data_IF_929672540702
#
_entry.id   IF_929672540702
#
_cell.length_a   1.000
_cell.length_b   1.000
_cell.length_c   1.000
_cell.angle_alpha   90.00
_cell.angle_beta   90.00
_cell.angle_gamma   90.00
#
_symmetry.space_group_name_H-M   'P 1'
#
loop_
_entity.id
_entity.type
_entity.pdbx_description
1 polymer ?
#
# COMPACT_ATOMS: atom_id res chain seq x y z
N UNK A 1 11.30 -6.95 -3.78
CA UNK A 1 10.75 -5.79 -4.47
C UNK A 1 9.55 -5.42 -3.83
N UNK A 2 10.05 -4.45 -2.50
CA UNK A 2 8.83 -3.62 -1.84
C UNK A 2 8.41 -2.39 -2.87
N UNK A 3 6.81 -3.13 -2.63
CA UNK A 3 5.89 -2.07 -3.97
C UNK A 3 5.92 -0.98 -3.79
N UNK A 4 6.37 -0.34 -2.46
CA UNK A 4 6.61 0.95 -2.66
C UNK A 4 8.08 1.84 -2.52
N UNK A 5 8.75 1.87 -3.48
CA UNK A 5 9.99 2.33 -4.38
C UNK A 5 10.71 3.48 -3.37
N UNK A 6 11.60 3.69 -2.89
CA UNK A 6 11.81 4.62 -2.04
C UNK A 6 12.91 5.58 -3.32
N UNK A 7 12.07 7.10 -3.23
CA UNK A 7 12.79 7.97 -3.99
C UNK A 7 13.10 9.44 -2.82
N UNK A 8 13.55 10.12 -2.90
CA UNK A 8 13.96 11.42 -2.35
C UNK A 8 13.09 12.08 -2.57
N UNK A 9 13.07 12.22 -3.99
CA UNK A 9 11.85 13.52 -4.60
C UNK A 9 10.97 12.86 -4.88
N UNK A 10 10.11 11.72 -4.92
CA UNK A 10 9.00 11.50 -5.02
C UNK A 10 8.24 10.49 -4.31
N UNK A 11 7.34 10.89 -3.67
CA UNK A 11 6.14 10.73 -2.43
C UNK A 11 5.26 9.70 -2.84
N UNK A 12 4.74 9.46 -3.59
CA UNK A 12 3.86 8.37 -4.15
C UNK A 12 4.00 7.05 -5.48
N UNK A 13 5.18 7.06 -5.24
CA UNK A 13 6.01 5.78 -6.41
C UNK A 13 5.36 4.99 -5.61
N UNK A 14 4.76 3.88 -6.47
CA UNK A 14 4.79 2.54 -5.99
C UNK A 14 4.66 1.19 -7.70
N UNK A 15 4.77 0.52 -7.48
CA UNK A 15 4.37 -0.87 -7.96
C UNK A 15 2.91 -1.70 -7.58
N UNK A 16 2.09 -1.55 -8.92
CA UNK A 16 0.76 -2.32 -9.02
C UNK A 16 0.98 -3.98 -8.76
N UNK A 17 2.06 -4.02 -9.14
CA UNK A 17 2.07 -5.69 -8.91
C UNK A 17 1.70 -6.70 -7.60
N UNK A 18 1.50 -7.72 -7.36
CA UNK A 18 1.42 -8.32 -5.87
C UNK A 18 0.17 -8.42 -5.86
N UNK A 19 -1.06 -7.43 -5.94
CA UNK A 19 -2.48 -8.05 -6.01
C UNK A 19 -2.50 -9.26 -6.60
N UNK A 20 -3.92 -9.85 -5.59
CA UNK A 20 -4.54 -11.49 -5.96
C UNK A 20 -6.02 -10.99 -6.93
N UNK A 21 -6.14 -11.51 -7.86
CA UNK A 21 -7.94 -11.52 -8.61
C UNK A 21 -8.40 -12.84 -7.77
N UNK A 22 -9.66 -12.20 -7.92
CA UNK A 22 -10.92 -13.17 -7.40
C UNK A 22 -10.28 -14.50 -8.36
N UNK A 23 -9.47 -14.91 -9.20
CA UNK A 23 -9.73 -16.05 -9.94
C UNK A 23 -8.06 -16.64 -9.36
N UNK A 24 -7.63 -16.17 -8.29
CA UNK A 24 -6.33 -16.77 -7.56
C UNK A 24 -4.72 -16.40 -8.61
N UNK A 25 -5.22 -15.81 -9.74
CA UNK A 25 -3.83 -14.83 -10.34
C UNK A 25 -3.52 -13.97 -9.48
N UNK A 26 -2.08 -13.43 -9.96
CA UNK A 26 -1.67 -12.65 -9.08
C UNK A 26 -1.16 -11.19 -9.88
N UNK A 27 -1.50 -10.11 -9.99
CA UNK A 27 -0.33 -9.38 -11.12
C UNK A 27 0.86 -9.15 -10.65
N UNK A 28 1.50 -9.14 -11.63
CA UNK A 28 3.04 -9.18 -12.11
C UNK A 28 3.84 -7.95 -11.55
N UNK A 29 4.78 -8.13 -10.75
CA UNK A 29 5.41 -7.13 -10.22
C UNK A 29 6.43 -7.11 -11.21
N UNK A 30 6.66 -5.15 -10.99
CA UNK A 30 7.11 -4.95 -11.91
C UNK A 30 7.02 -4.54 -13.24
N UNK A 31 5.60 -4.32 -13.68
CA UNK A 31 5.07 -4.18 -14.96
C UNK A 31 4.29 -2.91 -14.91
N UNK A 32 3.92 -2.49 -13.50
CA UNK A 32 3.13 -1.18 -13.93
C UNK A 32 3.32 -0.78 -12.81
N UNK A 33 4.01 0.84 -12.75
CA UNK A 33 4.02 1.80 -11.14
C UNK A 33 3.25 3.02 -11.66
N UNK A 34 2.65 3.59 -10.56
CA UNK A 34 1.90 4.65 -10.36
C UNK A 34 3.16 5.44 -9.70
N UNK A 35 2.98 7.30 -9.97
CA UNK A 35 3.53 7.94 -8.95
C UNK A 35 2.87 9.65 -9.31
N UNK A 36 3.76 10.17 -8.71
CA UNK A 36 3.14 11.75 -8.47
C UNK A 36 4.32 12.07 -9.14
N UNK A 37 4.56 13.52 -9.74
CA UNK A 37 5.17 14.44 -10.73
C UNK A 37 6.06 13.63 -11.08
N UNK A 38 6.95 13.03 -12.10
CA UNK A 38 8.08 12.71 -12.65
C UNK A 38 9.17 13.48 -12.71
N UNK A 39 8.18 14.94 -13.11
CA UNK A 39 8.96 15.97 -13.30
C UNK A 39 9.97 16.35 -12.15
N UNK A 40 9.63 16.09 -10.96
CA UNK A 40 10.63 16.03 -9.71
C UNK A 40 12.11 15.88 -10.11
N UNK A 41 12.02 14.50 -10.88
CA UNK A 41 13.72 13.65 -11.24
C UNK A 41 14.66 14.60 -11.69
N UNK A 42 15.63 14.38 -11.05
CA UNK A 42 16.89 15.02 -12.23
C UNK A 42 17.60 14.53 -12.08
N UNK A 43 18.62 14.37 -13.32
CA UNK A 43 19.19 13.64 -14.13
C UNK A 43 20.63 13.78 -13.27
N UNK A 44 21.66 12.47 -13.24
CA UNK A 44 22.17 12.57 -12.12
C UNK A 44 22.57 12.14 -11.19
N UNK A 45 21.37 12.07 -10.46
CA UNK A 45 20.80 11.75 -9.20
C UNK A 45 20.63 10.22 -8.60
N UNK A 46 21.04 9.73 -7.42
CA UNK A 46 20.72 8.31 -7.16
C UNK A 46 19.14 7.52 -7.82
N UNK A 47 17.92 8.62 -7.30
CA UNK A 47 16.64 8.84 -7.58
C UNK A 47 16.37 8.59 -9.40
N UNK A 48 17.20 9.57 -9.82
CA UNK A 48 17.24 9.56 -11.81
C UNK A 48 17.76 8.23 -12.27
N UNK A 49 19.02 7.08 -11.25
CA UNK A 49 19.90 6.25 -11.75
C UNK A 49 18.66 5.09 -11.05
N UNK A 50 17.79 4.93 -9.72
CA UNK A 50 17.18 4.68 -9.36
C UNK A 50 15.82 4.17 -10.49
N UNK A 51 15.21 5.48 -10.94
CA UNK A 51 14.32 4.98 -11.91
C UNK A 51 14.44 4.07 -13.12
N UNK A 52 15.86 4.74 -13.89
CA UNK A 52 16.21 4.47 -14.67
C UNK A 52 16.42 2.38 -14.69
N UNK A 53 16.68 2.36 -13.32
CA UNK A 53 17.05 0.82 -13.24
C UNK A 53 15.90 -0.24 -13.18
N UNK A 54 14.42 0.82 -13.32
CA UNK A 54 13.02 -0.25 -12.94
C UNK A 54 12.72 -0.57 -14.79
N UNK A 55 13.66 -0.53 -15.75
CA UNK A 55 13.69 -0.64 -17.03
C UNK A 55 12.39 -0.26 -17.71
N UNK A 56 11.74 1.04 -17.37
CA UNK A 56 10.50 1.57 -17.72
C UNK A 56 10.75 1.84 -19.36
N UNK A 57 9.68 1.25 -20.35
CA UNK A 57 9.71 1.93 -21.54
C UNK A 57 8.38 2.44 -22.40
N UNK A 58 7.91 3.02 -21.40
CA UNK A 58 6.55 4.03 -21.36
C UNK A 58 6.33 4.59 -20.64
N UNK A 59 6.37 6.17 -20.65
CA UNK A 59 5.90 6.74 -19.21
C UNK A 59 4.90 7.93 -19.80
N UNK A 60 3.35 7.20 -19.33
CA UNK A 60 2.20 8.34 -19.43
C UNK A 60 1.95 9.38 -18.60
N UNK A 61 2.13 10.59 -18.86
CA UNK A 61 1.38 11.32 -17.92
C UNK A 61 0.77 11.71 -18.40
N UNK A 62 -0.43 12.04 -17.61
CA UNK A 62 -2.19 12.61 -17.09
C UNK A 62 -2.51 13.90 -16.76
N UNK A 63 -0.84 14.67 -17.14
CA UNK A 63 -1.41 15.78 -16.99
C UNK A 63 -1.47 16.87 -17.72
N UNK A 64 -2.56 18.05 -17.81
CA UNK A 64 -2.40 19.08 -18.53
C UNK A 64 -1.23 19.96 -18.71
N UNK A 65 -0.95 20.53 -20.07
CA UNK A 65 -0.17 20.98 -20.72
C UNK A 65 0.26 21.91 -19.87
N UNK A 66 -0.69 22.68 -18.77
CA UNK A 66 0.06 24.05 -18.41
C UNK A 66 0.81 23.23 -16.54
N UNK A 67 0.13 22.30 -16.50
CA UNK A 67 1.11 22.04 -15.29
C UNK A 67 2.09 21.75 -15.59
N UNK A 68 2.66 20.90 -17.10
CA UNK A 68 3.85 20.19 -17.60
C UNK A 68 4.72 21.56 -17.69
N UNK A 69 4.01 22.54 -18.40
CA UNK A 69 4.58 23.86 -18.92
C UNK A 69 5.32 24.54 -17.34
N UNK A 70 4.44 23.97 -15.98
CA UNK A 70 4.98 25.12 -15.57
C UNK A 70 5.75 24.28 -14.11
N UNK A 71 5.44 22.94 -14.09
CA UNK A 71 6.55 22.01 -13.59
C UNK A 71 7.85 20.78 -13.69
N UNK A 72 8.00 20.86 -15.32
CA UNK A 72 8.63 20.28 -15.85
C UNK A 72 7.46 18.88 -16.00
N UNK A 73 8.20 18.36 -17.58
CA UNK A 73 8.21 16.96 -17.24
C UNK A 73 9.27 15.93 -16.78
N UNK A 74 9.22 14.62 -17.18
CA UNK A 74 10.29 13.76 -16.71
C UNK A 74 11.49 13.80 -17.62
N UNK A 75 12.55 13.98 -17.16
CA UNK A 75 13.97 14.36 -18.10
C UNK A 75 13.95 13.07 -19.00
N UNK A 76 14.18 13.48 -20.16
CA UNK A 76 14.35 12.65 -21.67
C UNK A 76 15.54 11.13 -20.76
N UNK A 77 15.23 10.33 -21.59
CA UNK A 77 15.85 9.46 -21.86
C UNK A 77 15.33 8.06 -22.95
N UNK A 78 16.47 7.88 -23.37
CA UNK A 78 16.68 6.74 -24.45
C UNK A 78 15.64 5.74 -24.72
N UNK A 79 16.01 4.92 -23.19
CA UNK A 79 15.12 4.09 -22.43
C UNK A 79 13.73 4.10 -22.41
N UNK A 80 12.64 4.99 -22.86
CA UNK A 80 11.51 5.32 -22.69
C UNK A 80 10.65 6.36 -23.80
N UNK A 81 9.59 5.99 -23.61
CA UNK A 81 8.76 6.99 -24.80
C UNK A 81 7.93 7.69 -23.60
N UNK A 82 7.63 9.00 -23.85
CA UNK A 82 6.92 9.99 -23.07
C UNK A 82 5.41 10.45 -23.74
N UNK A 83 4.57 10.10 -23.24
CA UNK A 83 3.00 10.51 -24.14
C UNK A 83 2.34 10.79 -22.77
N UNK A 84 1.85 12.39 -23.31
CA UNK A 84 1.16 13.01 -22.47
C UNK A 84 -0.62 12.62 -22.77
N UNK A 85 -1.22 12.25 -21.89
CA UNK A 85 -2.73 11.93 -22.26
C UNK A 85 -3.84 12.96 -20.90
N UNK A 86 -3.95 13.68 -21.13
CA UNK A 86 -4.35 14.58 -20.02
C UNK A 86 -5.81 14.11 -20.02
N UNK A 87 -6.51 13.38 -19.04
CA UNK A 87 -8.10 12.97 -18.73
C UNK A 87 -8.72 13.65 -18.19
N UNK A 88 -8.56 14.38 -17.35
CA UNK A 88 -9.14 15.31 -16.93
C UNK A 88 -9.74 17.02 -18.23
N UNK A 89 -10.54 17.12 -18.33
CA UNK A 89 -11.17 18.28 -19.24
C UNK A 89 -11.60 19.03 -18.38
N UNK A 90 -12.08 19.34 -17.15
CA UNK A 90 -12.65 20.46 -16.41
C UNK A 90 -11.79 20.69 -15.00
N UNK A 91 -10.71 21.33 -15.11
CA UNK A 91 -9.77 21.84 -13.77
C UNK A 91 -10.60 22.20 -12.32
N UNK A 92 -10.32 21.58 -11.54
CA UNK A 92 -11.00 21.97 -10.31
C UNK A 92 -9.84 22.52 -9.59
N UNK A 93 -10.08 23.93 -8.85
CA UNK A 93 -8.77 24.70 -8.20
C UNK A 93 -9.31 23.91 -6.52
N UNK A 94 -8.87 22.43 -6.42
CA UNK A 94 -8.34 21.72 -4.84
C UNK A 94 -7.92 22.58 -3.60
N UNK A 95 -6.83 23.59 -3.89
CA UNK A 95 -6.55 24.06 -2.38
C UNK A 95 -7.39 25.32 -2.21
N UNK A 96 -8.06 25.59 -3.12
CA UNK A 96 -9.24 26.71 -2.74
C UNK A 96 -10.68 26.42 -2.27
N UNK A 97 -10.74 25.27 -2.22
CA UNK A 97 -12.26 24.52 -1.96
C UNK A 97 -12.39 24.72 -0.23
N UNK A 98 -13.48 25.32 0.21
CA UNK A 98 -14.21 25.48 1.43
C UNK A 98 -13.66 24.10 2.54
N UNK A 99 -13.32 24.64 3.80
CA UNK A 99 -13.17 23.00 4.94
C UNK A 99 -14.38 22.45 5.00
N UNK A 100 -15.55 22.39 4.84
CA UNK A 100 -16.41 21.85 4.73
C UNK A 100 -16.98 21.28 3.57
N UNK A 101 -16.71 21.32 2.60
CA UNK A 101 -16.69 20.31 1.59
C UNK A 101 -15.67 19.17 1.60
N UNK A 102 -16.61 17.90 1.91
CA UNK A 102 -16.21 16.44 1.78
C UNK A 102 -15.76 16.23 1.28
N UNK A 103 -14.41 15.27 1.39
CA UNK A 103 -13.30 14.95 0.05
C UNK A 103 -14.17 13.69 -0.94
N UNK A 104 -14.77 12.63 0.21
CA UNK A 104 -15.34 11.06 -0.33
C UNK A 104 -16.58 12.05 -1.77
N UNK A 105 -17.54 12.71 -1.28
CA UNK A 105 -18.67 12.80 -2.16
C UNK A 105 -18.06 13.52 -3.39
N UNK A 106 -17.67 14.66 -3.11
CA UNK A 106 -17.19 15.83 -4.07
C UNK A 106 -16.09 15.11 -4.75
N UNK A 107 -14.61 14.18 -4.54
CA UNK A 107 -13.63 13.96 -5.70
C UNK A 107 -14.55 12.64 -6.12
N UNK A 108 -15.74 11.91 -5.66
CA UNK A 108 -15.85 10.71 -6.58
C UNK A 108 -17.13 11.52 -7.74
N UNK A 109 -17.44 12.76 -7.37
CA UNK A 109 -18.47 13.04 -8.61
C UNK A 109 -17.48 13.62 -9.78
N UNK A 110 -16.41 14.31 -9.29
CA UNK A 110 -15.13 14.62 -10.44
C UNK A 110 -14.77 13.64 -11.02
N UNK A 111 -14.62 12.10 -10.22
CA UNK A 111 -13.31 11.28 -10.72
C UNK A 111 -15.01 10.85 -12.04
N UNK A 112 -16.32 11.02 -11.61
CA UNK A 112 -17.16 10.19 -12.69
C UNK A 112 -17.27 11.50 -14.22
N UNK A 113 -17.06 13.00 -13.73
CA UNK A 113 -16.87 13.81 -14.76
C UNK A 113 -15.58 13.37 -15.86
N UNK A 114 -14.49 12.85 -15.18
CA UNK A 114 -13.43 12.76 -16.02
C UNK A 114 -13.30 11.33 -16.16
N UNK A 115 -14.13 10.36 -16.18
CA UNK A 115 -14.66 9.22 -16.62
C UNK A 115 -14.82 9.89 -17.83
N UNK A 116 -16.32 10.13 -18.01
CA UNK A 116 -16.87 10.58 -18.98
C UNK A 116 -16.19 11.20 -19.92
N UNK A 117 -15.87 12.83 -19.78
CA UNK A 117 -15.05 13.38 -20.61
C UNK A 117 -13.65 12.80 -21.06
N UNK A 118 -12.89 12.20 -20.30
CA UNK A 118 -11.42 11.98 -20.77
C UNK A 118 -11.34 10.72 -21.37
N UNK A 119 -12.55 10.30 -21.91
CA UNK A 119 -13.00 8.69 -22.05
C UNK A 119 -11.52 8.34 -23.66
N UNK A 120 -11.26 9.32 -24.71
CA UNK A 120 -10.24 9.47 -25.36
C UNK A 120 -9.03 9.06 -25.06
N UNK A 121 -8.08 9.80 -23.79
CA UNK A 121 -7.28 9.51 -23.37
C UNK A 121 -6.97 8.63 -22.12
N UNK A 122 -8.19 8.17 -21.59
CA UNK A 122 -8.37 6.93 -20.62
C UNK A 122 -8.37 5.87 -21.67
N UNK A 123 -8.94 6.14 -22.88
CA UNK A 123 -8.82 4.44 -23.77
C UNK A 123 -7.73 4.30 -24.10
N UNK A 124 -6.85 5.52 -24.42
CA UNK A 124 -5.69 5.05 -25.34
C UNK A 124 -4.47 4.65 -23.64
N UNK A 125 -4.77 5.09 -22.60
CA UNK A 125 -3.48 4.82 -21.51
C UNK A 125 -3.96 3.33 -21.40
N UNK A 126 -5.15 2.89 -21.93
CA UNK A 126 -5.39 1.28 -20.95
C UNK A 126 -4.85 0.19 -22.30
N UNK A 127 -5.06 1.14 -23.58
CA UNK A 127 -4.43 0.13 -24.72
C UNK A 127 -3.12 0.50 -24.84
N UNK A 128 -2.08 1.60 -24.45
CA UNK A 128 -0.77 1.10 -24.11
C UNK A 128 -0.22 0.56 -23.10
N UNK A 129 -0.94 0.56 -22.15
CA UNK A 129 -0.67 -0.83 -20.83
C UNK A 129 -0.81 -1.95 -21.29
N UNK A 130 -2.17 -2.35 -22.02
CA UNK A 130 -2.72 -3.87 -22.43
C UNK A 130 -1.40 -3.91 -23.61
N UNK A 131 -0.72 -3.34 -24.26
CA UNK A 131 0.06 -3.03 -25.51
C UNK A 131 1.71 -3.35 -25.47
N UNK A 132 2.35 -2.94 -23.83
CA UNK A 132 3.46 -2.29 -23.43
C UNK A 132 4.42 -4.11 -23.58
N UNK A 133 5.18 -4.32 -23.83
CA UNK A 133 5.92 -5.09 -23.37
C UNK A 133 7.00 -5.15 -22.74
N UNK A 134 7.35 -3.70 -22.60
CA UNK A 134 8.15 -3.08 -21.50
C UNK A 134 7.09 -2.61 -20.37
N UNK A 135 8.05 -2.45 -18.78
CA UNK A 135 7.07 -2.00 -17.78
C UNK A 135 6.46 -0.51 -18.33
N UNK A 136 5.57 0.02 -17.79
CA UNK A 136 4.60 1.36 -17.79
C UNK A 136 5.18 1.82 -16.68
N UNK A 137 5.38 3.29 -16.46
CA UNK A 137 4.85 4.25 -15.69
C UNK A 137 3.89 5.32 -16.11
N UNK A 138 3.05 5.54 -14.79
CA UNK A 138 1.89 6.45 -15.35
C UNK A 138 1.69 7.46 -14.16
N UNK A 139 1.51 8.91 -14.00
CA UNK A 139 1.47 9.72 -13.24
C UNK A 139 0.70 10.86 -13.53
N UNK A 140 0.26 11.42 -12.61
CA UNK A 140 -0.44 13.29 -12.80
C UNK A 140 0.59 13.93 -11.94
N UNK A 141 -0.23 15.09 -10.78
CA UNK A 141 0.29 16.14 -10.14
C UNK A 141 1.05 15.17 -9.20
N UNK A 142 -0.01 14.71 -7.96
CA UNK A 142 0.35 14.06 -6.62
C UNK A 142 -0.20 12.22 -7.11
N UNK A 143 0.06 11.93 -7.78
CA UNK A 143 -0.10 10.48 -8.35
C UNK A 143 -1.70 9.76 -7.30
N UNK A 144 -2.83 10.51 -7.57
CA UNK A 144 -3.81 10.31 -6.42
C UNK A 144 -5.08 10.41 -7.57
N UNK A 145 -5.28 11.25 -7.91
CA UNK A 145 -6.40 11.49 -8.94
C UNK A 145 -6.87 10.52 -9.80
N UNK A 146 -6.37 11.35 -11.09
CA UNK A 146 -6.30 11.32 -12.33
C UNK A 146 -5.69 9.31 -12.34
N UNK A 147 -4.93 9.59 -11.83
CA UNK A 147 -3.74 7.97 -11.23
C UNK A 147 -4.83 7.10 -11.25
N UNK A 148 -5.20 7.29 -9.50
CA UNK A 148 -6.42 6.58 -9.30
C UNK A 148 -7.37 6.19 -9.70
N UNK A 149 -7.83 7.05 -10.84
CA UNK A 149 -8.81 6.24 -11.78
C UNK A 149 -8.50 5.47 -12.63
N UNK A 150 -6.85 5.74 -13.35
CA UNK A 150 -6.34 4.12 -14.61
C UNK A 150 -6.10 3.13 -13.61
N UNK A 151 -5.39 3.56 -12.40
CA UNK A 151 -5.21 2.26 -11.35
C UNK A 151 -6.40 1.42 -11.47
N UNK A 152 -7.17 2.29 -10.97
CA UNK A 152 -8.51 1.53 -10.60
C UNK A 152 -9.58 0.78 -12.07
N UNK A 153 -9.22 1.07 -12.78
CA UNK A 153 -9.71 0.26 -14.55
C UNK A 153 -8.97 -0.51 -15.01
N UNK A 154 -7.53 -0.45 -14.54
CA UNK A 154 -6.44 -1.79 -15.21
C UNK A 154 -7.05 -2.82 -13.85
N UNK A 155 -6.95 -2.44 -12.42
CA UNK A 155 -6.96 -3.39 -11.48
C UNK A 155 -8.47 -4.12 -11.27
N UNK A 156 -9.51 -3.49 -12.35
CA UNK A 156 -10.68 -3.71 -11.99
C UNK A 156 -10.47 -4.78 -13.00
N UNK A 157 -10.23 -4.33 -14.24
CA UNK A 157 -9.98 -5.42 -15.55
C UNK A 157 -9.01 -6.53 -15.60
N UNK A 158 -8.20 -6.76 -14.72
CA UNK A 158 -6.95 -7.86 -13.97
C UNK A 158 -8.46 -8.31 -13.23
N UNK A 159 -9.28 -7.75 -13.18
CA UNK A 159 -10.10 -8.90 -11.54
C UNK A 159 -9.67 -9.00 -10.20
N UNK A 160 -9.18 -7.81 -10.11
CA UNK A 160 -9.04 -7.90 -8.37
C UNK A 160 -10.23 -6.92 -8.14
N UNK A 161 -10.55 -7.63 -6.68
CA UNK A 161 -11.50 -7.17 -6.12
C UNK A 161 -11.16 -5.45 -5.29
N UNK A 162 -12.75 -5.20 -5.41
CA UNK A 162 -13.02 -3.31 -5.10
C UNK A 162 -12.33 -2.81 -3.77
N UNK A 163 -12.44 -3.64 -2.84
CA UNK A 163 -12.03 -3.89 -1.15
C UNK A 163 -10.19 -3.10 -1.77
N UNK A 164 -9.39 -4.17 -2.54
CA UNK A 164 -8.38 -4.01 -2.56
C UNK A 164 -7.62 -2.82 -4.02
N UNK A 165 -8.59 -2.41 -4.37
CA UNK A 165 -8.70 -1.53 -5.63
C UNK A 165 -8.53 -0.17 -4.89
N UNK A 166 -9.63 -0.11 -3.76
CA UNK A 166 -9.89 0.88 -2.81
C UNK A 166 -8.74 1.08 -1.56
N UNK A 167 -7.69 0.06 -1.56
CA UNK A 167 -7.34 -0.20 -0.89
C UNK A 167 -5.84 0.96 -1.13
N UNK A 168 -5.38 0.16 -2.19
CA UNK A 168 -4.13 0.69 -3.20
C UNK A 168 -4.51 1.99 -3.61
N UNK A 169 -5.50 2.79 -3.64
CA UNK A 169 -5.52 4.11 -3.75
C UNK A 169 -5.53 4.72 -2.32
N UNK A 170 -5.89 4.41 -1.18
CA UNK A 170 -5.77 4.87 0.13
C UNK A 170 -4.49 4.90 0.45
N UNK A 171 -3.62 4.11 0.18
CA UNK A 171 -2.08 4.03 0.13
C UNK A 171 -1.43 5.40 0.10
N UNK A 172 -2.40 6.58 -0.79
CA UNK A 172 -1.96 7.71 -1.26
C UNK A 172 -2.35 8.61 0.33
N UNK A 173 -2.41 8.16 1.18
CA UNK A 173 -2.68 9.00 2.45
C UNK A 173 -1.59 8.87 2.89
N UNK A 174 -0.27 8.10 2.77
CA UNK A 174 0.93 8.04 3.34
C UNK A 174 2.06 8.99 2.54
N UNK A 175 1.47 9.18 1.09
CA UNK A 175 2.07 10.43 0.66
C UNK A 175 1.72 12.03 1.58
N UNK A 176 0.59 12.56 1.78
CA UNK A 176 -0.36 13.31 2.39
C UNK A 176 0.64 14.66 2.71
N UNK A 177 1.02 14.07 4.39
CA UNK A 177 1.73 15.04 4.27
C UNK A 177 2.91 15.40 3.73
N UNK A 178 3.68 14.77 2.73
CA UNK A 178 4.74 15.37 2.22
C UNK A 178 4.25 16.10 0.68
N UNK A 179 2.92 15.70 0.24
CA UNK A 179 2.64 16.46 -0.91
C UNK A 179 2.01 17.99 -0.47
N UNK A 180 1.56 17.95 1.36
CA UNK A 180 1.27 19.36 1.72
C UNK A 180 2.40 20.00 1.86
N UNK A 181 3.20 19.49 2.28
CA UNK A 181 4.78 20.04 1.85
C UNK A 181 5.12 20.65 1.27
N UNK A 182 5.24 19.89 0.31
CA UNK A 182 5.46 20.11 -0.88
C UNK A 182 4.55 21.88 -1.62
N UNK A 183 2.96 21.43 -1.20
CA UNK A 183 2.27 22.83 -1.45
C UNK A 183 2.78 24.12 -0.83
N UNK A 184 2.96 23.42 0.40
CA UNK A 184 3.51 24.84 1.11
C UNK A 184 4.68 25.37 0.51
N UNK A 185 5.79 24.83 1.04
CA UNK A 185 7.26 25.06 0.06
C UNK A 185 6.84 25.84 -1.56
N UNK A 186 5.91 25.98 -2.12
CA UNK A 186 5.92 26.48 -3.12
C UNK A 186 4.87 27.58 -3.55
N UNK A 187 4.16 28.18 -2.10
CA UNK A 187 2.94 28.81 -2.21
C UNK A 187 3.72 30.07 -0.77
N UNK A 188 4.89 29.85 -0.61
CA UNK A 188 5.25 30.94 0.58
C UNK A 188 5.12 30.59 1.73
N UNK A 189 4.73 29.55 1.83
CA UNK A 189 4.37 28.77 3.48
C UNK A 189 3.06 28.85 3.80
N UNK A 190 2.19 29.46 2.51
CA UNK A 190 0.32 29.17 2.96
C UNK A 190 -0.12 27.74 2.92
N UNK A 191 -1.36 27.89 3.66
CA UNK A 191 -1.57 26.51 3.54
C UNK A 191 -2.98 25.99 2.82
N UNK A 192 -3.29 25.12 1.87
CA UNK A 192 -4.72 25.57 1.12
C UNK A 192 -5.92 25.67 1.87
N UNK A 193 -6.70 26.13 1.58
CA UNK A 193 -8.41 26.18 2.04
C UNK A 193 -8.75 25.15 2.47
N UNK A 194 -8.58 24.21 1.31
CA UNK A 194 -9.64 22.64 2.00
C UNK A 194 -8.73 21.49 2.54
N UNK A 195 -9.10 21.04 3.72
CA UNK A 195 -8.66 20.18 4.36
C UNK A 195 -8.40 18.72 3.92
N UNK A 196 -9.11 18.67 2.67
CA UNK A 196 -9.28 17.44 1.83
C UNK A 196 -7.55 17.31 1.43
N UNK A 197 -7.14 18.49 1.38
CA UNK A 197 -5.76 18.70 0.30
C UNK A 197 -5.34 17.45 0.38
N UNK A 198 -4.58 16.69 -0.55
CA UNK A 198 -3.52 15.72 -0.62
C UNK A 198 -4.34 14.70 -0.29
N UNK A 199 -5.23 14.09 0.77
CA UNK A 199 -5.84 13.08 1.63
C UNK A 199 -6.29 12.64 -0.02
N UNK A 200 -6.87 11.14 0.08
CA UNK A 200 -6.67 9.91 -0.55
C UNK A 200 -7.72 9.15 0.15
N UNK A 201 -8.94 9.34 0.90
CA UNK A 201 -9.81 8.88 1.92
C UNK A 201 -10.67 7.36 0.86
N UNK A 202 -10.44 6.34 1.52
CA UNK A 202 -11.22 5.16 0.54
C UNK A 202 -12.54 5.47 0.19
N UNK A 203 -13.29 6.27 1.05
CA UNK A 203 -14.49 6.87 0.74
C UNK A 203 -14.97 7.41 -0.99
N UNK A 204 -13.58 8.28 -1.30
CA UNK A 204 -13.69 8.94 -2.56
C UNK A 204 -14.06 7.57 -3.70
N UNK A 205 -12.91 6.72 -3.59
CA UNK A 205 -12.71 5.34 -4.39
C UNK A 205 -14.00 4.59 -4.70
N UNK A 206 -14.43 4.02 -3.00
CA UNK A 206 -15.62 3.61 -3.03
C UNK A 206 -16.90 4.06 -3.83
N UNK A 207 -16.87 5.33 -3.49
CA UNK A 207 -18.22 6.04 -4.21
C UNK A 207 -17.99 6.20 -5.86
N UNK A 208 -16.81 6.50 -5.77
CA UNK A 208 -16.71 6.28 -7.29
C UNK A 208 -16.73 4.89 -7.98
N UNK A 209 -16.62 3.83 -7.39
CA UNK A 209 -16.76 2.57 -8.48
C UNK A 209 -17.94 2.52 -8.01
N UNK A 210 -18.81 2.78 -7.37
CA UNK A 210 -20.29 2.90 -7.23
C UNK A 210 -21.37 3.68 -8.23
N UNK A 211 -20.70 5.02 -8.16
CA UNK A 211 -21.26 5.93 -9.12
C UNK A 211 -21.00 4.94 -10.58
N UNK A 212 -20.14 4.91 -11.08
CA UNK A 212 -19.57 4.21 -12.06
C UNK A 212 -20.22 3.16 -12.46
N UNK A 213 -20.36 1.78 -11.54
CA UNK A 213 -21.21 0.68 -12.00
C UNK A 213 -22.89 0.77 -11.73
N UNK A 214 -23.29 1.72 -10.67
CA UNK A 214 -24.73 2.23 -10.44
C UNK A 214 -25.23 3.38 -12.50
N UNK A 215 -24.21 3.80 -12.98
CA UNK A 215 -24.31 4.08 -14.39
C UNK A 215 -24.31 2.83 -15.45
N UNK A 216 -23.10 1.77 -15.15
CA UNK A 216 -22.66 1.44 -16.70
C UNK A 216 -23.29 0.08 -16.33
N UNK A 217 -23.46 -0.41 -15.38
CA UNK A 217 -23.56 -1.30 -14.89
C UNK A 217 -22.95 -2.46 -14.53
N UNK A 218 -21.60 -2.20 -15.09
CA UNK A 218 -20.12 -2.63 -14.87
C UNK A 218 -19.01 -1.41 -15.22
N UNK A 219 -17.87 -2.00 -14.46
CA UNK A 219 -16.75 -1.70 -15.29
C UNK A 219 -16.95 -1.79 -16.71
N UNK A 220 -16.69 -2.80 -17.03
CA UNK A 220 -16.66 -3.35 -18.46
C UNK A 220 -17.64 -2.99 -19.27
N UNK A 221 -19.31 -2.61 -18.70
CA UNK A 221 -19.95 -1.68 -19.35
C UNK A 221 -19.24 -0.41 -19.55
N UNK A 222 -19.07 0.26 -19.03
CA UNK A 222 -18.67 1.55 -18.89
C UNK A 222 -16.89 1.74 -20.36
N UNK A 223 -16.39 0.19 -19.95
CA UNK A 223 -15.21 0.09 -20.76
C UNK A 223 -15.66 -0.03 -22.48
N UNK A 224 -17.04 -0.50 -22.70
CA UNK A 224 -17.60 -1.24 -24.00
C UNK A 224 -18.07 0.27 -24.44
N UNK A 225 -19.26 0.73 -23.51
CA UNK A 225 -20.17 2.10 -23.82
C UNK A 225 -19.71 3.38 -24.06
N UNK A 226 -18.28 3.78 -22.67
CA UNK A 226 -17.73 5.45 -23.26
C UNK A 226 -16.72 5.09 -23.64
N UNK A 227 -15.57 4.21 -23.72
CA UNK A 227 -14.38 3.97 -24.47
C UNK A 227 -14.71 3.09 -25.60
N UNK A 228 -15.82 2.41 -25.98
CA UNK A 228 -15.56 1.92 -27.27
C UNK A 228 -14.83 0.45 -27.40
N UNK A 229 -14.29 0.07 -25.79
CA UNK A 229 -13.77 -0.90 -26.83
C UNK A 229 -14.70 -2.24 -26.20
N UNK A 230 -14.01 -3.45 -26.71
CA UNK A 230 -14.10 -4.66 -26.26
C UNK A 230 -13.97 -5.31 -25.05
N UNK A 231 -14.54 -5.00 -24.53
CA UNK A 231 -14.18 -4.88 -22.70
C UNK A 231 -13.19 -6.65 -22.13
N UNK A 232 -14.02 -7.34 -23.03
CA UNK A 232 -13.73 -8.56 -22.96
C UNK A 232 -12.29 -8.93 -23.27
N UNK A 233 -12.08 -8.53 -24.61
CA UNK A 233 -10.78 -8.69 -25.49
C UNK A 233 -9.40 -8.07 -24.31
N UNK A 234 -9.98 -6.47 -24.20
CA UNK A 234 -9.20 -5.63 -23.22
C UNK A 234 -8.29 -6.27 -21.81
N UNK A 235 -9.46 -6.79 -21.31
CA UNK A 235 -8.97 -7.37 -20.12
C UNK A 235 -8.71 -9.02 -20.31
N UNK A 236 -8.52 -9.64 -21.43
CA UNK A 236 -8.02 -11.04 -22.04
C UNK A 236 -6.55 -10.57 -22.23
N UNK A 237 -6.20 -9.33 -22.75
CA UNK A 237 -4.86 -8.71 -23.14
C UNK A 237 -3.97 -8.50 -22.32
N UNK A 238 -5.15 -7.44 -21.21
CA UNK A 238 -4.64 -6.88 -19.75
C UNK A 238 -3.81 -8.28 -18.68
N UNK A 239 -4.90 -9.12 -19.17
CA UNK A 239 -4.28 -10.45 -18.08
C UNK A 239 -3.18 -10.98 -18.40
N UNK A 240 -3.03 -11.23 -20.05
CA UNK A 240 -1.69 -11.73 -20.37
C UNK A 240 -0.78 -11.79 -20.29
N UNK A 241 -0.73 -9.62 -20.15
CA UNK A 241 0.66 -9.31 -19.95
C UNK A 241 0.82 -8.75 -18.46
N UNK A 242 -0.02 -8.59 -17.47
CA UNK A 242 0.25 -8.21 -15.98
C UNK A 242 -0.41 -8.94 -15.39
N UNK A 243 -0.45 -10.65 -15.28
CA UNK A 243 -0.74 -11.53 -14.63
C UNK A 243 0.51 -12.58 -14.83
N UNK A 244 0.87 -13.33 -13.38
CA UNK A 244 1.65 -14.42 -13.52
C UNK A 244 0.64 -15.61 -13.81
N UNK A 245 1.21 -16.46 -14.40
CA UNK A 245 0.62 -18.03 -14.56
C UNK A 245 0.74 -18.50 -13.13
N UNK A 246 -0.45 -19.42 -13.33
CA UNK A 246 -0.65 -20.33 -12.22
C UNK A 246 0.06 -22.02 -12.55
N UNK A 247 0.40 -22.72 -11.32
CA UNK A 247 0.90 -21.95 -10.17
C UNK A 247 1.22 -20.85 -9.65
N UNK A 248 1.37 -19.88 -8.86
CA UNK A 248 2.14 -18.90 -8.50
C UNK A 248 3.10 -19.17 -7.23
N UNK A 249 4.54 -20.11 -7.75
CA UNK A 249 5.36 -21.03 -6.59
C UNK A 249 5.88 -19.98 -5.48
N UNK A 250 5.43 -19.77 -4.84
CA UNK A 250 6.61 -19.00 -3.20
C UNK A 250 7.63 -19.58 -3.06
N UNK A 251 9.20 -19.10 -3.26
CA UNK A 251 10.12 -20.03 -2.58
C UNK A 251 10.04 -19.75 -1.09
N UNK A 252 10.93 -20.68 -0.27
CA UNK A 252 11.11 -20.61 1.05
C UNK A 252 11.52 -19.25 1.62
N UNK A 253 10.42 -18.90 2.56
CA UNK A 253 11.36 -17.41 3.37
C UNK A 253 12.51 -17.40 4.19
N UNK A 254 13.00 -16.46 3.81
CA UNK A 254 14.80 -16.78 4.53
C UNK A 254 14.08 -15.32 5.76
N UNK A 255 15.15 -14.92 6.35
CA UNK A 255 14.77 -14.42 8.10
C UNK A 255 16.53 -13.38 8.18
N UNK A 256 16.24 -12.54 8.77
CA UNK A 256 17.42 -11.93 8.93
C UNK A 256 17.00 -10.34 9.93
N UNK A 257 17.84 -10.47 10.89
CA UNK A 257 17.67 -9.21 12.20
C UNK A 257 17.50 -7.74 11.23
N UNK A 258 16.92 -6.72 11.66
CA UNK A 258 16.45 -5.72 11.13
C UNK A 258 18.18 -4.93 11.61
N UNK A 259 18.32 -4.10 11.53
CA UNK A 259 19.37 -2.89 11.43
C UNK A 259 18.41 -1.68 11.66
N UNK A 260 18.86 -0.50 12.19
CA UNK A 260 18.55 0.94 12.03
C UNK A 260 18.59 1.42 11.08
N UNK A 261 18.81 1.27 9.79
CA UNK A 261 18.49 1.66 8.13
C UNK A 261 17.06 0.95 7.45
N UNK A 262 16.66 -0.06 8.08
CA UNK A 262 15.60 -0.44 8.39
C UNK A 262 14.40 -0.46 8.49
N UNK A 263 14.30 0.31 9.64
CA UNK A 263 13.29 1.36 10.52
C UNK A 263 12.18 2.45 9.59
N UNK A 264 12.66 2.85 8.14
CA UNK A 264 11.51 2.98 7.83
C UNK A 264 10.81 2.33 7.23
N UNK A 265 11.23 1.01 6.56
CA UNK A 265 11.00 0.04 5.83
C UNK A 265 9.80 -0.89 6.32
N UNK A 266 9.93 -0.67 8.37
CA UNK A 266 9.70 -1.71 8.94
C UNK A 266 8.25 -0.19 9.18
N UNK A 267 8.35 0.95 9.45
CA UNK A 267 7.21 1.55 9.75
C UNK A 267 6.22 1.68 8.61
N UNK A 268 6.88 1.97 7.43
CA UNK A 268 5.49 1.45 6.10
C UNK A 268 4.96 0.16 5.85
N UNK A 269 5.63 -0.82 6.27
CA UNK A 269 5.02 -1.94 6.72
C UNK A 269 4.03 -2.34 7.75
N UNK A 270 4.27 -1.78 9.10
CA UNK A 270 3.60 -1.02 9.79
C UNK A 270 2.22 -0.16 9.12
N UNK A 271 2.31 0.70 8.53
CA UNK A 271 1.40 1.62 8.20
C UNK A 271 0.61 1.29 7.38
N UNK A 272 0.56 0.09 6.67
CA UNK A 272 0.55 -0.63 5.29
C UNK A 272 -0.18 -1.69 5.34
N UNK A 273 -0.04 -2.13 6.45
CA UNK A 273 -1.29 -3.39 7.50
C UNK A 273 -2.03 -2.38 7.65
N UNK A 274 -1.90 -1.31 8.82
CA UNK A 274 -3.08 -0.34 9.66
C UNK A 274 -4.31 0.11 7.99
N UNK A 275 -3.51 0.62 7.24
CA UNK A 275 -4.58 0.70 6.26
C UNK A 275 -5.02 -0.49 5.51
N UNK A 276 -4.60 -1.61 5.69
CA UNK A 276 -5.04 -2.74 4.84
C UNK A 276 -6.24 -2.96 5.97
N UNK A 277 -6.46 -2.91 7.50
CA UNK A 277 -6.97 -2.87 8.34
C UNK A 277 -8.15 -2.06 8.43
N UNK A 278 -8.32 -1.39 8.14
CA UNK A 278 -9.19 -0.05 7.98
C UNK A 278 -9.64 -0.23 6.86
N UNK A 279 -9.40 -0.53 5.57
CA UNK A 279 -10.15 -1.07 4.54
C UNK A 279 -11.31 -1.85 5.27
N UNK A 280 -10.34 -2.80 6.17
CA UNK A 280 -11.78 -3.98 5.87
C UNK A 280 -12.44 -3.96 7.37
N UNK A 281 -12.51 -2.82 8.02
CA UNK A 281 -13.60 -2.62 8.79
C UNK A 281 -12.72 -3.41 10.16
N UNK A 282 -11.67 -3.07 10.34
CA UNK A 282 -10.67 -4.10 11.65
C UNK A 282 -9.93 -2.81 11.74
N UNK A 283 -10.60 -2.27 13.64
CA UNK A 283 -9.74 -1.12 14.03
C UNK A 283 -9.59 -1.60 15.40
N UNK A 284 -7.82 -1.75 14.83
CA UNK A 284 -6.55 -1.94 15.39
C UNK A 284 -5.41 -1.40 15.67
N UNK A 285 -4.56 -1.02 14.21
CA UNK A 285 -3.69 -0.16 14.36
C UNK A 285 -3.96 1.39 13.40
N UNK A 286 -3.37 2.14 13.78
CA UNK A 286 -3.44 3.19 12.72
C UNK A 286 -2.56 3.61 12.32
N UNK A 287 -2.51 4.12 11.35
CA UNK A 287 -1.36 4.45 10.22
C UNK A 287 -0.52 5.71 11.19
N UNK A 288 0.83 6.04 11.35
CA UNK A 288 1.63 6.89 12.04
C UNK A 288 1.61 6.93 13.59
N UNK A 289 1.27 5.72 14.14
CA UNK A 289 1.11 5.70 15.43
C UNK A 289 2.71 4.87 15.66
N UNK A 290 3.80 4.73 14.74
CA UNK A 290 4.64 4.06 15.84
C UNK A 290 5.77 4.37 14.49
N UNK A 291 6.82 5.24 14.77
CA UNK A 291 7.85 5.95 13.92
C UNK A 291 9.41 4.65 13.91
N UNK A 292 10.12 5.19 13.28
CA UNK A 292 11.18 4.63 13.25
C UNK A 292 12.39 4.89 14.52
N UNK A 293 11.95 5.67 15.54
CA UNK A 293 12.71 5.83 16.70
C UNK A 293 11.83 4.52 17.60
N UNK A 294 10.59 4.36 17.57
CA UNK A 294 10.31 3.18 17.76
C UNK A 294 10.83 1.46 17.65
N UNK A 295 11.07 1.13 16.30
CA UNK A 295 11.75 0.18 15.82
C UNK A 295 13.43 0.24 16.18
N UNK A 296 13.81 1.15 16.27
CA UNK A 296 14.97 1.45 16.42
C UNK A 296 15.58 0.76 18.18
N UNK A 297 14.67 1.62 18.97
CA UNK A 297 14.50 1.25 20.60
C UNK A 297 14.38 -0.37 20.72
N UNK A 298 13.57 -0.85 20.03
CA UNK A 298 13.32 -2.62 20.05
C UNK A 298 14.10 -3.29 19.02
N UNK A 299 15.17 -2.63 18.35
CA UNK A 299 15.90 -3.67 17.78
C UNK A 299 17.17 -3.59 19.22
N UNK A 300 17.39 -2.36 20.00
CA UNK A 300 18.17 -2.43 21.07
C UNK A 300 17.83 -3.51 22.13
N UNK A 301 16.72 -3.30 22.79
CA UNK A 301 15.82 -4.41 23.55
C UNK A 301 15.32 -5.02 23.73
N UNK A 302 15.56 -5.79 22.44
CA UNK A 302 15.17 -6.84 21.91
C UNK A 302 15.47 -7.80 20.84
N UNK A 303 14.99 -8.01 19.74
CA UNK A 303 14.87 -8.61 18.53
C UNK A 303 14.00 -8.06 17.92
N UNK A 304 14.31 -7.42 16.08
CA UNK A 304 13.25 -7.60 15.25
C UNK A 304 13.79 -7.82 13.94
N UNK A 305 12.34 -8.74 13.43
CA UNK A 305 12.94 -9.74 12.44
C UNK A 305 12.39 -8.98 11.26
N UNK A 306 12.82 -9.58 9.87
CA UNK A 306 12.42 -9.41 8.50
C UNK A 306 12.39 -10.71 8.05
N UNK A 307 11.08 -11.29 7.51
CA UNK A 307 11.08 -12.56 6.43
C UNK A 307 10.98 -11.96 4.76
N UNK A 308 11.46 -12.78 4.30
CA UNK A 308 11.48 -12.70 2.60
C UNK A 308 11.35 -13.69 1.69
N UNK A 309 10.51 -13.24 1.08
CA UNK A 309 10.40 -14.49 -0.41
C UNK A 309 11.26 -13.62 -1.76
N UNK A 310 12.27 -14.72 -1.73
CA UNK A 310 13.58 -13.97 -2.14
C UNK A 310 13.69 -13.10 -2.04
N UNK A 311 13.12 -11.59 -2.88
CA UNK A 311 13.87 -10.19 -2.67
C UNK A 311 12.14 -9.30 -2.09
N UNK A 312 11.81 -9.98 -1.85
CA UNK A 312 10.45 -9.38 -1.04
C UNK A 312 10.11 -9.47 -0.01
N UNK A 313 9.95 -8.01 0.80
CA UNK A 313 9.61 -7.94 2.01
C UNK A 313 8.46 -8.79 2.64
N UNK A 314 8.21 -9.42 2.79
CA UNK A 314 6.76 -10.63 3.52
C UNK A 314 6.53 -10.35 4.53
N UNK A 315 7.06 -9.97 5.62
CA UNK A 315 6.31 -9.53 6.99
C UNK A 315 7.91 -9.44 8.11
N UNK A 316 7.51 -8.96 9.02
CA UNK A 316 7.93 -8.68 9.93
C UNK A 316 7.71 -8.95 11.49
N UNK A 317 8.61 -9.31 12.73
CA UNK A 317 7.89 -9.12 13.69
C UNK A 317 8.79 -8.72 14.96
N UNK A 318 8.70 -8.67 16.20
CA UNK A 318 9.02 -7.60 16.94
C UNK A 318 9.44 -9.06 17.93
N UNK A 319 10.51 -9.40 18.75
CA UNK A 319 10.70 -9.92 19.58
C UNK A 319 10.70 -9.55 21.47
N UNK A 320 10.33 -9.63 22.20
CA UNK A 320 10.71 -9.12 23.89
C UNK A 320 10.97 -9.90 24.69
N UNK A 321 11.97 -9.65 25.42
CA UNK A 321 12.44 -10.34 26.61
C UNK A 321 11.63 -10.44 27.55
N UNK A 322 11.06 -9.13 27.75
CA UNK A 322 9.95 -8.83 29.02
C UNK A 322 9.03 -8.13 28.51
N UNK A 323 7.77 -8.21 28.80
CA UNK A 323 6.47 -7.06 28.65
C UNK A 323 5.90 -7.04 29.95
N UNK A 324 6.56 -6.65 30.71
CA UNK A 324 5.23 -6.29 32.26
C UNK A 324 4.59 -5.32 32.00
N UNK A 325 4.20 -4.81 30.94
CA UNK A 325 2.94 -3.84 30.72
C UNK A 325 1.86 -4.63 30.39
N UNK A 326 1.89 -5.59 29.59
CA UNK A 326 0.86 -6.71 29.77
C UNK A 326 0.54 -7.47 30.38
N UNK A 327 2.18 -8.51 31.16
CA UNK A 327 1.85 -9.59 31.38
C UNK A 327 2.09 -9.23 32.98
N UNK A 328 2.56 -8.28 33.33
CA UNK A 328 2.74 -7.92 34.84
C UNK A 328 3.99 -8.61 35.53
N UNK A 329 4.55 -8.40 36.31
CA UNK A 329 5.55 -9.23 36.60
C UNK A 329 5.87 -10.68 36.46
N UNK A 330 6.61 -11.19 35.89
CA UNK A 330 6.76 -12.75 35.43
C UNK A 330 8.59 -13.25 35.12
N UNK A 331 8.61 -14.76 35.72
CA UNK A 331 9.92 -14.93 35.78
C UNK A 331 10.49 -14.57 34.22
N UNK A 332 11.95 -15.25 34.15
CA UNK A 332 12.82 -14.46 32.92
C UNK A 332 12.78 -16.12 32.22
N UNK A 333 11.57 -16.14 31.73
CA UNK A 333 11.34 -17.70 31.33
C UNK A 333 10.60 -17.97 29.84
N UNK A 334 9.98 -16.47 29.47
CA UNK A 334 9.63 -16.33 28.35
C UNK A 334 10.00 -15.59 27.53
N UNK A 335 9.86 -15.52 26.36
CA UNK A 335 10.12 -14.58 25.08
C UNK A 335 8.63 -14.22 24.48
N UNK A 336 8.39 -12.62 24.40
CA UNK A 336 7.23 -12.04 24.11
C UNK A 336 7.29 -11.92 22.75
N UNK A 337 6.15 -12.52 21.72
CA UNK A 337 6.19 -12.21 20.41
C UNK A 337 5.22 -10.77 20.27
N UNK A 338 5.43 -9.97 19.42
CA UNK A 338 4.50 -8.73 19.50
C UNK A 338 4.72 -8.22 17.81
N UNK A 339 3.47 -7.64 17.45
CA UNK A 339 3.84 -6.70 15.75
C UNK A 339 4.28 -7.58 14.91
N UNK A 340 3.23 -8.93 15.06
CA UNK A 340 3.82 -10.05 13.89
C UNK A 340 2.67 -9.23 12.53
N UNK A 341 3.57 -9.05 11.60
CA UNK A 341 3.05 -8.37 10.28
C UNK A 341 3.41 -9.22 9.20
N UNK A 342 2.56 -9.27 8.15
CA UNK A 342 2.66 -9.94 6.86
C UNK A 342 2.20 -8.99 5.84
N UNK A 343 3.04 -8.52 4.71
CA UNK A 343 2.77 -7.59 4.02
C UNK A 343 1.69 -7.64 3.14
N UNK A 344 0.97 -6.65 3.25
CA UNK A 344 -0.60 -6.84 1.96
C UNK A 344 -0.66 -7.65 0.77
N UNK A 345 -1.21 -8.75 0.62
CA UNK A 345 -0.69 -9.01 -0.59
C UNK A 345 -0.07 -9.66 -1.47
N UNK A 346 1.77 -9.30 -1.15
CA UNK A 346 2.92 -9.56 -1.28
C UNK A 346 3.05 -10.83 -0.62
N UNK A 347 3.00 -11.37 0.71
CA UNK A 347 2.85 -11.95 1.93
C UNK A 347 2.68 -13.72 1.18
N UNK A 348 3.11 -14.55 0.69
CA UNK A 348 3.17 -16.06 0.30
C UNK A 348 1.83 -16.51 1.05
N UNK A 349 0.82 -16.98 1.05
CA UNK A 349 0.11 -17.96 2.09
C UNK A 349 0.83 -18.77 3.14
N UNK A 350 0.76 -18.62 4.07
CA UNK A 350 1.31 -18.98 6.06
C UNK A 350 2.17 -18.40 5.82
N UNK A 351 2.70 -17.24 5.14
CA UNK A 351 3.83 -16.23 6.29
C UNK A 351 3.65 -16.16 7.44
N UNK A 352 2.60 -15.93 8.19
CA UNK A 352 2.09 -15.54 9.25
C UNK A 352 2.28 -16.93 10.16
N UNK A 353 2.05 -18.02 10.23
CA UNK A 353 2.90 -19.59 10.83
C UNK A 353 4.32 -19.21 10.52
N UNK A 354 4.85 -18.90 9.56
CA UNK A 354 6.21 -19.11 9.35
C UNK A 354 6.79 -18.34 9.98
N UNK A 355 6.10 -16.72 10.68
CA UNK A 355 6.70 -15.83 11.47
C UNK A 355 6.89 -16.25 12.52
N UNK A 356 5.51 -17.19 12.92
CA UNK A 356 5.30 -17.23 14.17
C UNK A 356 6.27 -18.52 14.98
N UNK A 357 6.55 -19.12 14.03
CA UNK A 357 7.16 -20.73 14.12
C UNK A 357 8.73 -20.16 14.37
N UNK A 358 9.44 -19.09 13.09
CA UNK A 358 10.66 -18.95 13.47
C UNK A 358 11.03 -18.06 14.50
N UNK A 359 9.97 -17.16 15.25
CA UNK A 359 9.84 -16.47 16.86
C UNK A 359 10.41 -17.43 17.84
N UNK A 360 9.14 -18.92 17.68
CA UNK A 360 9.39 -19.72 18.47
C UNK A 360 10.53 -20.35 18.66
N UNK A 361 11.44 -20.39 17.13
CA UNK A 361 12.49 -21.06 17.36
C UNK A 361 13.95 -20.22 17.71
N UNK A 362 13.65 -19.39 17.80
CA UNK A 362 14.63 -18.03 18.66
C UNK A 362 14.42 -17.42 19.83
N UNK A 363 12.94 -18.14 21.07
CA UNK A 363 13.08 -18.62 21.92
C UNK A 363 13.57 -19.44 22.43
N UNK A 364 13.28 -20.49 22.11
CA UNK A 364 14.14 -21.68 22.16
C UNK A 364 15.57 -21.53 22.30
N UNK A 365 16.17 -20.98 20.44
CA UNK A 365 17.76 -20.86 20.70
C UNK A 365 18.09 -19.97 22.16
N UNK A 366 17.33 -19.44 22.66
CA UNK A 366 17.75 -18.42 24.15
C UNK A 366 17.24 -19.03 25.26
N UNK A 367 17.21 -20.50 25.16
CA UNK A 367 16.67 -21.26 26.51
C UNK A 367 15.69 -20.86 27.06
N UNK A 368 15.13 -20.52 26.52
CA UNK A 368 13.46 -20.04 27.10
C UNK A 368 12.70 -20.99 27.07
N UNK A 369 11.77 -21.91 28.00
CA UNK A 369 10.82 -22.39 27.77
C UNK A 369 9.28 -22.25 27.12
N UNK A 370 8.94 -20.66 27.52
CA UNK A 370 7.55 -20.43 26.89
C UNK A 370 7.54 -19.42 25.89
N UNK A 371 7.10 -19.53 24.86
CA UNK A 371 6.67 -18.42 23.95
C UNK A 371 5.06 -17.62 24.60
N UNK A 372 5.17 -16.33 24.47
CA UNK A 372 4.14 -15.74 24.69
C UNK A 372 3.80 -14.44 24.29
N UNK A 373 2.62 -13.95 24.02
CA UNK A 373 1.83 -13.50 22.89
C UNK A 373 0.75 -12.53 23.47
N UNK A 374 0.05 -11.42 23.05
CA UNK A 374 -1.37 -10.97 23.31
C UNK A 374 -2.21 -10.68 22.01
N UNK A 375 -3.10 -10.67 22.13
CA UNK A 375 -4.34 -10.19 20.83
C UNK A 375 -5.58 -9.31 21.28
N UNK A 376 -6.06 -8.66 20.91
CA UNK A 376 -6.84 -7.62 21.21
C UNK A 376 -8.11 -8.94 21.42
N UNK A 377 -8.75 -8.93 22.46
CA UNK A 377 -9.92 -9.53 23.40
C UNK A 377 -11.47 -9.69 21.87
N UNK A 378 -11.12 -8.29 21.45
CA UNK A 378 -12.38 -8.41 20.52
C UNK A 378 -12.45 -8.81 19.01
N UNK A 379 -11.36 -9.25 19.01
CA UNK A 379 -10.53 -10.43 17.71
C UNK A 379 -10.85 -11.80 17.75
N UNK A 380 -11.96 -11.97 17.65
CA UNK A 380 -11.97 -13.88 17.67
C UNK A 380 -11.49 -14.92 16.94
N UNK A 381 -11.06 -14.40 15.40
CA UNK A 381 -10.37 -14.60 14.66
C UNK A 381 -8.57 -15.04 14.68
N UNK A 382 -8.30 -14.09 15.41
CA UNK A 382 -6.47 -13.70 15.44
C UNK A 382 -6.57 -14.72 16.90
N UNK A 383 -7.36 -14.95 18.15
CA UNK A 383 -7.20 -15.92 18.90
C UNK A 383 -7.52 -17.37 18.22
N UNK A 384 -8.42 -17.50 17.65
CA UNK A 384 -8.45 -18.33 16.86
C UNK A 384 -7.44 -19.05 15.98
N UNK A 385 -6.85 -18.05 15.30
CA UNK A 385 -5.51 -18.41 14.62
C UNK A 385 -4.26 -18.49 15.53
N UNK A 386 -4.21 -17.93 17.22
CA UNK A 386 -3.12 -19.00 17.92
C UNK A 386 -3.60 -20.15 18.84
N UNK A 387 -4.14 -20.11 18.70
CA UNK A 387 -4.88 -21.36 19.59
C UNK A 387 -4.52 -22.62 18.76
N UNK A 388 -4.88 -22.51 17.25
CA UNK A 388 -4.77 -23.39 16.46
C UNK A 388 -3.38 -23.21 16.20
N UNK A 389 -2.57 -22.90 16.64
CA UNK A 389 -0.68 -22.98 16.20
C UNK A 389 -0.32 -23.70 17.91
N UNK A 390 -1.24 -23.88 19.15
CA UNK A 390 -0.80 -24.05 19.78
C UNK A 390 -0.68 -23.65 21.19
N UNK A 391 -0.93 -22.26 20.92
CA UNK A 391 -1.52 -21.48 22.58
C UNK A 391 -2.31 -21.69 23.10
N UNK A 392 -2.44 -21.50 24.38
CA UNK A 392 -3.27 -21.33 25.91
C UNK A 392 -3.46 -20.35 26.04
N UNK A 393 -4.62 -19.46 26.00
CA UNK A 393 -5.12 -18.71 26.49
C UNK A 393 -4.85 -18.77 28.19
N UNK A 394 -3.88 -17.72 29.05
CA UNK A 394 -3.69 -17.73 30.06
C UNK A 394 -4.00 -16.43 31.39
N UNK A 395 -5.15 -15.99 30.30
CA UNK A 395 -5.55 -14.87 31.33
C UNK A 395 -6.06 -13.70 29.96
N UNK A 396 -6.39 -12.26 30.63
CA UNK A 396 -6.95 -10.76 30.01
C UNK A 396 -6.14 -10.07 30.76
N UNK A 397 -5.98 -9.01 29.86
CA UNK A 397 -5.49 -7.63 30.58
C UNK A 397 -6.58 -6.46 30.50
N UNK A 398 -7.29 -6.26 30.87
CA UNK A 398 -8.35 -5.15 30.56
C UNK A 398 -8.16 -4.03 30.41
N UNK A 399 -6.95 -3.44 30.72
CA UNK A 399 -6.52 -2.01 29.95
C UNK A 399 -4.97 -2.09 30.28
N UNK A 400 -4.42 -2.35 28.62
CA UNK A 400 -3.17 -1.96 27.70
C UNK A 400 -3.14 -0.52 27.30
N UNK A 401 -2.00 0.16 28.14
CA UNK A 401 -1.70 1.55 27.81
C UNK A 401 -0.92 1.41 26.32
N UNK A 402 -1.33 1.62 25.61
CA UNK A 402 -0.70 1.39 24.06
C UNK A 402 0.15 2.64 23.73
N UNK A 403 -0.42 3.89 24.35
CA UNK A 403 0.26 5.08 24.46
C UNK A 403 0.10 6.27 23.63
N UNK A 404 -1.44 6.19 23.20
CA UNK A 404 -1.72 7.12 21.98
C UNK A 404 -3.08 6.82 21.84
N UNK A 405 -4.19 6.00 22.52
CA UNK A 405 -5.18 5.60 22.55
C UNK A 405 -6.23 5.28 23.46
N UNK A 406 -7.79 5.12 23.53
CA UNK A 406 -8.53 4.43 24.58
C UNK A 406 -7.83 2.87 25.06
N UNK A 407 -7.65 2.48 26.54
CA UNK A 407 -7.34 1.24 26.86
C UNK A 407 -8.38 0.33 26.03
N UNK A 408 -7.56 -0.40 25.64
CA UNK A 408 -7.90 -2.11 25.37
C UNK A 408 -7.78 -3.05 25.87
N UNK A 409 -8.75 -3.88 25.74
CA UNK A 409 -8.73 -5.21 26.58
C UNK A 409 -8.05 -6.20 25.52
N UNK A 410 -7.07 -7.35 26.27
CA UNK A 410 -6.08 -8.28 25.26
C UNK A 410 -6.45 -9.50 26.29
N UNK A 411 -6.72 -10.30 24.88
CA UNK A 411 -6.38 -12.10 25.66
C UNK A 411 -4.68 -12.37 25.63
N UNK A 412 -4.27 -12.73 27.03
CA UNK A 412 -2.63 -13.41 27.08
C UNK A 412 -2.90 -14.77 26.04
N UNK A 413 -1.97 -14.98 25.19
CA UNK A 413 -1.46 -16.54 25.02
C UNK A 413 -0.14 -17.09 25.84
N UNK A 414 0.30 -18.61 25.76
CA UNK A 414 1.49 -18.94 26.36
C UNK A 414 1.09 -19.99 25.35
N UNK A 415 2.49 -20.56 24.93
CA UNK A 415 2.76 -21.97 24.70
C UNK A 415 4.04 -22.40 25.48
N UNK A 416 4.18 -23.10 25.82
CA UNK A 416 5.55 -24.28 25.76
C UNK A 416 6.30 -24.45 24.23
N UNK A 417 7.55 -24.03 24.19
CA UNK A 417 8.14 -24.40 23.22
C UNK A 417 9.49 -25.05 23.65
N UNK A 418 9.62 -26.17 22.67
CA UNK A 418 10.60 -26.91 22.83
C UNK A 418 12.43 -26.89 22.21
#
# INVERSE_FOLDING_TARGET
>A
MDRHISFDGLHNFRDLGGYTTADGHRVRPGRLYRADSLGKLTTGTADWDRFLALGIGTVIDLRHDWEIEARGRVPAAASFDWINLSIEHRPYDQPSLGPEVDPGPYLAERYLEVAEDGAKEIRRALELIAEADAPVAFHCASGKDRTGEIAAFVLGLLGVEDATVIEDYSLTELAAPALLADWKARNDGKAPTWLGFGRAPASVMRLFLQALRSRYGSLEGYVTQVLGLDADALSARLRANLLEPLPTASGPLTYRKATPTDAKSLVRLRDSVALWMLARGIDQWKPSEKDEAHFVRRMTEGEVWLAYAGHHLSGAYELWWTDEAAWGPRPADAGYIHRLMTTPHLAPPGTGRALLAHAESRITAAGLPHARLDCLATNPRLRTYYESAGYTVVGEQPAKDGGLGSPYAVTLLEKHVR
#
